data_IF_701877361182
#
_entry.id   IF_701877361182
#
_cell.length_a   1.000
_cell.length_b   1.000
_cell.length_c   1.000
_cell.angle_alpha   90.00
_cell.angle_beta   90.00
_cell.angle_gamma   90.00
#
_symmetry.space_group_name_H-M   'P 1'
#
loop_
_entity.id
_entity.type
_entity.pdbx_description
1 polymer ?
#
# COMPACT_ATOMS: atom_id res chain seq x y z
N UNK A 1 0.25 -16.32 -17.93
CA UNK A 1 0.91 -15.42 -16.51
C UNK A 1 0.08 -14.45 -15.93
N UNK A 2 -0.22 -14.16 -14.97
CA UNK A 2 -0.88 -13.23 -14.48
C UNK A 2 -0.93 -12.12 -13.59
N UNK A 3 -1.35 -10.79 -13.11
CA UNK A 3 -0.79 -10.27 -12.55
C UNK A 3 -1.06 -10.61 -10.54
N UNK A 4 -0.36 -10.07 -10.22
CA UNK A 4 -0.69 -9.49 -8.68
C UNK A 4 -0.77 -8.27 -7.96
N UNK A 5 -1.53 -7.90 -7.13
CA UNK A 5 -1.30 -6.85 -6.42
C UNK A 5 -1.63 -6.92 -4.49
N UNK A 6 -1.08 -5.75 -4.41
CA UNK A 6 -0.96 -5.97 -2.57
C UNK A 6 -1.08 -4.23 -2.33
N UNK A 7 -2.44 -3.77 -1.78
CA UNK A 7 -2.66 -3.11 -1.12
C UNK A 7 -2.20 -2.84 0.02
N UNK A 8 -1.47 -1.63 0.46
CA UNK A 8 -1.17 -1.30 1.90
C UNK A 8 -1.51 -0.48 2.41
N UNK A 9 -2.54 -0.38 3.44
CA UNK A 9 -3.75 0.16 3.77
C UNK A 9 -3.42 0.08 5.72
N UNK A 10 -3.85 0.99 6.01
CA UNK A 10 -4.35 1.35 7.57
C UNK A 10 -5.20 2.59 7.36
N UNK A 11 -6.24 2.46 8.56
CA UNK A 11 -7.33 4.18 8.46
C UNK A 11 -6.36 5.38 9.80
N UNK A 12 -5.42 4.49 10.14
CA UNK A 12 -4.45 5.24 11.11
C UNK A 12 -2.92 5.85 10.26
N UNK A 13 -3.34 7.03 10.79
CA UNK A 13 -1.95 7.83 9.74
C UNK A 13 -0.51 7.40 10.70
N UNK A 14 0.65 7.61 9.91
CA UNK A 14 1.98 7.37 10.68
C UNK A 14 2.14 5.52 11.28
N UNK A 15 1.68 4.70 10.64
CA UNK A 15 1.92 3.68 10.99
C UNK A 15 2.83 3.09 9.64
N UNK A 16 3.39 3.43 9.39
CA UNK A 16 4.67 3.34 7.86
C UNK A 16 4.32 2.97 6.85
N UNK A 17 3.05 3.52 6.28
CA UNK A 17 2.37 2.52 4.87
C UNK A 17 3.43 2.61 4.09
N UNK A 18 3.74 4.09 3.19
CA UNK A 18 4.64 4.33 2.28
C UNK A 18 6.23 3.75 2.51
N UNK A 19 6.31 3.86 3.67
CA UNK A 19 7.97 3.46 3.89
C UNK A 19 8.21 2.10 3.86
N UNK A 20 7.22 1.47 3.85
CA UNK A 20 6.85 -0.19 3.97
C UNK A 20 6.82 -0.30 2.44
N UNK A 21 5.86 0.42 1.65
CA UNK A 21 5.56 0.00 0.15
C UNK A 21 7.00 0.08 -0.52
N UNK A 22 7.97 1.49 0.04
CA UNK A 22 8.97 1.53 -1.01
C UNK A 22 10.44 0.59 -0.65
N UNK A 23 10.23 0.22 0.68
CA UNK A 23 11.40 -0.60 1.17
C UNK A 23 10.89 -2.20 0.39
N UNK A 24 9.69 -3.03 0.29
CA UNK A 24 9.69 -3.79 0.21
C UNK A 24 9.37 -3.95 -1.62
N UNK A 25 8.38 -2.72 -2.04
CA UNK A 25 8.46 -2.75 -3.53
C UNK A 25 10.25 -2.86 -4.36
N UNK A 26 10.83 -1.96 -3.71
CA UNK A 26 12.27 -2.11 -3.80
C UNK A 26 13.11 -3.63 -4.08
N UNK A 27 13.10 -3.94 -2.68
CA UNK A 27 13.54 -5.16 -2.19
C UNK A 27 13.17 -6.40 -3.52
N UNK A 28 11.45 -6.30 -3.51
CA UNK A 28 10.66 -7.64 -4.16
C UNK A 28 11.58 -7.45 -5.58
N UNK A 29 11.75 -6.18 -6.15
CA UNK A 29 11.66 -6.29 -7.38
C UNK A 29 13.51 -6.44 -7.20
N UNK A 30 14.26 -6.27 -6.15
CA UNK A 30 15.73 -6.68 -6.74
C UNK A 30 16.34 -7.96 -6.58
N UNK A 31 15.02 -9.05 -5.78
CA UNK A 31 14.99 -10.29 -5.87
C UNK A 31 14.28 -11.08 -6.97
N UNK A 32 13.32 -10.07 -7.63
CA UNK A 32 12.53 -10.67 -8.49
C UNK A 32 13.02 -10.11 -10.12
N UNK A 33 14.16 -10.49 -10.87
CA UNK A 33 14.47 -9.60 -11.71
C UNK A 33 13.40 -10.13 -13.27
N UNK A 34 13.19 -11.22 -13.10
CA UNK A 34 12.50 -12.07 -14.29
C UNK A 34 10.88 -11.15 -14.33
N UNK A 35 10.14 -10.36 -13.45
CA UNK A 35 9.57 -9.78 -12.91
C UNK A 35 9.46 -8.15 -12.95
N UNK A 36 7.89 -7.81 -13.47
CA UNK A 36 7.56 -6.31 -13.13
C UNK A 36 7.41 -5.59 -11.99
N UNK A 37 7.41 -4.64 -11.49
CA UNK A 37 7.12 -4.59 -10.27
C UNK A 37 6.77 -2.85 -10.40
N UNK A 38 5.65 -2.78 -9.91
CA UNK A 38 4.86 -1.24 -10.20
C UNK A 38 4.40 -0.95 -8.89
N UNK A 39 4.87 0.46 -8.26
CA UNK A 39 4.43 0.90 -7.24
C UNK A 39 3.23 1.96 -7.85
N UNK A 40 2.03 1.75 -6.58
CA UNK A 40 1.22 2.67 -7.34
C UNK A 40 0.36 3.83 -6.28
N UNK A 41 1.07 5.23 -6.74
CA UNK A 41 1.29 5.97 -4.93
C UNK A 41 -0.78 6.62 -5.05
N UNK A 42 -1.34 6.18 -4.47
CA UNK A 42 -2.70 6.46 -3.93
C UNK A 42 -2.83 7.45 -2.88
N UNK A 43 -2.06 7.77 -2.31
CA UNK A 43 -1.29 9.26 -1.59
C UNK A 43 -1.69 10.23 -1.82
N UNK A 44 -1.98 11.54 -1.63
CA UNK A 44 -1.90 12.72 -2.86
C UNK A 44 -0.51 13.27 -1.92
N UNK A 45 -0.10 12.85 -0.60
CA UNK A 45 1.56 13.10 0.19
C UNK A 45 2.41 12.77 -0.60
N UNK A 46 2.36 12.07 -2.00
CA UNK A 46 3.23 11.31 -2.74
C UNK A 46 4.32 10.99 -2.25
N UNK A 47 4.24 10.16 -0.78
CA UNK A 47 5.54 9.90 0.20
C UNK A 47 6.52 8.76 -0.59
N UNK A 48 5.64 7.44 -1.05
CA UNK A 48 6.35 6.49 -1.51
C UNK A 48 7.33 7.03 -2.86
N UNK A 49 6.55 7.94 -3.42
CA UNK A 49 6.55 8.57 -5.09
C UNK A 49 8.33 9.48 -5.01
N UNK A 50 8.15 10.37 -4.03
CA UNK A 50 9.60 11.30 -3.46
C UNK A 50 10.91 9.70 -2.99
N UNK A 51 10.13 8.79 -1.97
CA UNK A 51 11.20 8.27 -1.75
C UNK A 51 11.71 7.41 -2.83
N UNK A 52 11.48 6.76 -4.11
CA UNK A 52 11.36 5.72 -5.06
C UNK A 52 12.14 6.87 -6.19
N UNK A 53 12.06 8.59 -6.21
CA UNK A 53 12.41 9.13 -7.18
C UNK A 53 13.77 9.83 -6.48
N UNK A 54 14.65 9.41 -5.57
CA UNK A 54 15.90 9.77 -4.92
C UNK A 54 15.95 10.51 -3.26
N UNK A 55 14.69 10.68 -2.79
CA UNK A 55 14.38 11.00 -1.42
C UNK A 55 14.54 12.54 -1.41
N UNK A 56 14.56 13.12 -0.47
CA UNK A 56 14.70 14.43 0.08
C UNK A 56 13.88 15.14 -0.88
N UNK A 57 15.05 16.34 -0.85
CA UNK A 57 14.66 17.27 -2.01
C UNK A 57 14.76 17.03 -3.42
N UNK A 58 15.42 15.81 -3.74
CA UNK A 58 15.42 15.40 -4.69
C UNK A 58 14.09 14.70 -5.21
N UNK A 59 13.90 14.06 -4.56
CA UNK A 59 12.13 13.07 -4.98
C UNK A 59 11.29 14.22 -5.19
N UNK A 60 10.90 14.92 -3.75
CA UNK A 60 10.42 15.97 -3.95
C UNK A 60 10.10 16.88 -5.13
N UNK A 61 11.48 17.33 -6.25
CA UNK A 61 11.74 18.28 -7.61
C UNK A 61 11.22 17.27 -8.49
N UNK A 62 11.60 16.09 -8.15
CA UNK A 62 11.18 15.23 -9.40
C UNK A 62 9.75 14.80 -9.25
N UNK A 63 8.71 14.46 -8.24
CA UNK A 63 7.53 14.22 -8.13
C UNK A 63 6.80 16.01 -8.54
N UNK A 64 6.69 16.85 -8.39
CA UNK A 64 6.99 18.13 -9.15
C UNK A 64 6.87 18.15 -10.53
N UNK A 65 7.86 18.11 -11.17
CA UNK A 65 8.34 17.90 -12.70
C UNK A 65 7.41 17.20 -13.35
N UNK A 66 7.17 15.62 -12.85
CA UNK A 66 6.20 15.08 -13.59
C UNK A 66 4.74 15.24 -12.92
N UNK A 67 4.30 15.82 -12.14
CA UNK A 67 2.83 16.92 -12.03
C UNK A 67 2.45 17.78 -12.68
N UNK A 68 3.87 18.38 -13.80
CA UNK A 68 3.49 19.49 -14.45
C UNK A 68 4.02 19.42 -15.72
N UNK A 69 3.87 17.77 -16.04
CA UNK A 69 4.39 17.90 -17.72
C UNK A 69 2.81 18.41 -18.16
N UNK A 70 2.90 18.14 -19.66
CA UNK A 70 1.54 18.39 -20.71
C UNK A 70 0.82 17.62 -20.82
N UNK A 71 1.26 16.34 -19.96
CA UNK A 71 0.63 14.97 -19.97
C UNK A 71 0.96 14.66 -18.36
N UNK A 72 0.50 14.92 -17.64
CA UNK A 72 1.00 14.36 -16.74
C UNK A 72 1.19 13.35 -15.97
N UNK A 73 2.42 12.63 -15.63
CA UNK A 73 3.39 11.35 -15.72
C UNK A 73 2.57 10.84 -14.08
N UNK A 74 1.30 11.05 -13.75
CA UNK A 74 0.95 11.20 -12.27
C UNK A 74 -0.43 10.18 -12.18
N UNK A 75 -0.79 9.55 -11.32
CA UNK A 75 -1.75 8.92 -10.67
C UNK A 75 -3.10 9.55 -11.40
N UNK A 76 -3.06 11.23 -11.18
CA UNK A 76 -4.14 12.35 -11.48
C UNK A 76 -4.20 12.58 -12.93
N UNK A 77 -3.02 12.35 -13.56
CA UNK A 77 -2.95 12.35 -14.71
C UNK A 77 -3.11 10.93 -16.05
N UNK A 78 -3.35 10.13 -14.98
CA UNK A 78 -4.20 8.68 -15.44
C UNK A 78 -5.22 8.35 -15.48
N UNK A 79 -6.07 9.04 -14.00
CA UNK A 79 -7.25 8.63 -14.11
C UNK A 79 -8.41 9.87 -14.76
N UNK A 80 -7.68 11.33 -15.19
CA UNK A 80 -8.31 12.10 -15.81
C UNK A 80 -8.91 11.93 -17.52
N UNK A 81 -7.30 11.40 -17.63
CA UNK A 81 -7.08 10.73 -19.29
C UNK A 81 -8.34 9.87 -19.15
N UNK A 82 -8.29 8.88 -18.38
CA UNK A 82 -9.51 7.86 -18.25
C UNK A 82 -10.89 8.14 -18.28
N UNK A 83 -11.30 8.95 -18.02
CA UNK A 83 -12.47 9.86 -17.25
C UNK A 83 -12.72 10.40 -18.80
N UNK A 84 -11.87 11.29 -19.35
CA UNK A 84 -12.19 12.48 -20.26
C UNK A 84 -12.43 10.89 -21.63
N UNK A 85 -11.96 10.00 -21.57
CA UNK A 85 -12.00 8.92 -22.79
C UNK A 85 -13.11 7.59 -22.22
N UNK A 86 -13.86 8.09 -21.53
CA UNK A 86 -15.33 7.48 -21.30
C UNK A 86 -14.42 5.91 -20.63
N UNK A 87 -13.35 6.64 -19.85
CA UNK A 87 -13.26 4.69 -19.84
C UNK A 87 -12.63 3.54 -20.38
N UNK A 88 -12.03 3.94 -21.38
CA UNK A 88 -11.91 3.20 -22.57
C UNK A 88 -9.92 3.21 -22.04
N UNK A 89 -9.85 2.26 -22.94
CA UNK A 89 -8.24 1.44 -22.49
C UNK A 89 -7.16 2.56 -22.82
N UNK A 90 -6.87 3.16 -21.87
CA UNK A 90 -5.42 4.24 -21.47
C UNK A 90 -4.13 3.65 -22.06
N UNK A 91 -3.33 3.98 -22.79
CA UNK A 91 -2.15 3.84 -22.42
C UNK A 91 -1.55 3.87 -21.27
N UNK A 92 -1.16 2.97 -20.39
CA UNK A 92 -0.78 3.00 -18.94
C UNK A 92 0.76 3.03 -19.21
N UNK A 93 1.82 2.37 -20.35
CA UNK A 93 2.64 3.04 -20.27
C UNK A 93 3.80 4.69 -20.36
N UNK A 94 2.55 5.49 -20.89
CA UNK A 94 2.86 7.05 -20.90
C UNK A 94 2.73 7.78 -19.79
N UNK A 95 2.09 7.04 -18.67
CA UNK A 95 2.09 7.13 -17.68
C UNK A 95 3.01 6.76 -16.29
N UNK A 96 3.52 5.37 -16.47
CA UNK A 96 4.47 5.12 -15.73
C UNK A 96 6.04 5.85 -15.92
N UNK A 97 6.82 5.74 -14.88
CA UNK A 97 8.03 5.90 -14.56
C UNK A 97 8.75 4.98 -14.35
N UNK A 98 9.91 4.74 -15.08
CA UNK A 98 11.18 3.84 -14.59
C UNK A 98 11.81 4.34 -13.22
N UNK A 99 11.69 3.59 -12.74
CA UNK A 99 12.32 4.25 -11.35
C UNK A 99 13.99 4.63 -11.21
N UNK A 100 14.55 3.20 -12.09
CA UNK A 100 15.88 3.23 -12.15
C UNK A 100 16.55 5.00 -12.52
N UNK A 101 15.51 5.37 -13.81
CA UNK A 101 16.07 6.00 -14.34
C UNK A 101 16.33 7.53 -13.70
N UNK A 102 15.80 7.45 -12.67
CA UNK A 102 15.87 8.94 -11.79
C UNK A 102 16.77 8.51 -10.38
N UNK A 103 16.08 7.29 -10.06
CA UNK A 103 17.17 6.48 -9.07
C UNK A 103 18.17 5.16 -9.15
N UNK A 104 19.38 5.65 -9.27
CA UNK A 104 20.21 4.63 -10.03
C UNK A 104 20.46 3.17 -8.97
N UNK A 105 20.02 3.46 -7.24
CA UNK A 105 20.27 2.68 -6.65
C UNK A 105 19.58 1.38 -6.67
N UNK A 106 17.88 1.60 -7.48
CA UNK A 106 16.99 0.76 -7.74
C UNK A 106 16.50 0.06 -8.74
N UNK A 107 16.31 -1.29 -8.97
CA UNK A 107 16.32 -1.93 -9.92
C UNK A 107 15.49 -1.38 -11.38
N UNK A 108 16.02 -1.90 -12.24
CA UNK A 108 15.27 -1.61 -14.06
C UNK A 108 13.99 -2.29 -13.51
N UNK A 109 13.43 -2.96 -13.12
CA UNK A 109 12.18 -3.58 -13.58
C UNK A 109 11.40 -3.35 -12.37
N UNK A 110 11.44 -2.03 -11.92
CA UNK A 110 10.90 -1.17 -10.92
C UNK A 110 10.55 0.13 -11.36
N UNK A 111 9.06 0.16 -11.66
CA UNK A 111 8.07 1.40 -12.22
C UNK A 111 7.41 2.09 -11.61
N UNK A 112 6.94 2.98 -11.17
CA UNK A 112 5.78 4.06 -10.49
C UNK A 112 4.93 4.68 -11.16
N UNK A 113 3.59 4.32 -10.68
CA UNK A 113 2.39 5.30 -10.93
C UNK A 113 2.67 6.47 -10.30
N UNK A 114 3.33 7.73 -10.46
CA UNK A 114 3.47 8.51 -9.70
C UNK A 114 2.21 9.41 -8.48
N UNK A 115 2.25 9.45 -7.38
CA UNK A 115 1.87 10.38 -6.72
C UNK A 115 1.52 11.74 -6.80
N UNK A 116 0.26 12.26 -6.75
CA UNK A 116 -0.05 13.59 -6.88
C UNK A 116 -1.10 14.32 -5.81
N UNK A 117 -0.68 15.25 -5.53
CA UNK A 117 -1.15 16.10 -4.40
C UNK A 117 -2.65 16.58 -5.20
N UNK A 118 -2.94 16.65 -6.52
CA UNK A 118 -4.54 16.70 -6.98
C UNK A 118 -5.37 16.30 -7.13
N UNK A 119 -4.74 15.24 -6.34
CA UNK A 119 -6.15 13.80 -6.07
C UNK A 119 -7.03 14.82 -5.23
N UNK A 120 -6.43 15.16 -4.07
CA UNK A 120 -7.67 15.85 -2.89
C UNK A 120 -9.01 16.66 -3.67
N UNK A 121 -7.86 17.48 -5.08
CA UNK A 121 -9.02 18.24 -5.40
C UNK A 121 -9.77 18.07 -6.36
N UNK A 122 -9.58 16.57 -7.06
CA UNK A 122 -10.08 16.14 -8.34
C UNK A 122 -10.93 14.96 -7.57
N UNK A 123 -11.11 15.27 -6.13
CA UNK A 123 -11.78 13.88 -5.11
C UNK A 123 -13.68 14.58 -5.28
N UNK A 124 -13.82 15.54 -5.08
CA UNK A 124 -15.56 15.51 -4.96
C UNK A 124 -15.63 15.22 -6.18
N UNK A 125 -15.38 15.16 -7.40
CA UNK A 125 -15.40 15.52 -8.92
C UNK A 125 -15.48 13.88 -9.30
N UNK A 126 -14.55 12.85 -8.80
CA UNK A 126 -14.73 11.87 -8.66
C UNK A 126 -16.34 11.10 -7.80
N UNK A 127 -16.62 11.75 -6.52
CA UNK A 127 -17.24 11.08 -5.63
C UNK A 127 -18.42 11.78 -6.52
N UNK A 128 -19.02 13.21 -6.92
CA UNK A 128 -20.44 13.02 -7.62
C UNK A 128 -20.29 12.39 -9.14
N UNK A 129 -19.18 12.06 -9.81
CA UNK A 129 -19.57 10.65 -10.88
C UNK A 129 -20.25 9.72 -10.50
N UNK A 130 -19.32 9.13 -9.72
CA UNK A 130 -19.66 7.90 -9.01
C UNK A 130 -21.06 7.54 -8.00
N UNK A 131 -21.60 9.24 -7.84
CA UNK A 131 -22.91 8.99 -7.89
C UNK A 131 -23.51 9.41 -8.18
N UNK A 132 -23.28 9.59 -9.72
CA UNK A 132 -24.31 10.23 -10.67
C UNK A 132 -25.54 9.10 -11.23
N UNK A 133 -26.93 9.73 -11.20
CA UNK A 133 -27.66 9.07 -11.77
C UNK A 133 -27.12 7.74 -13.02
N UNK A 134 -27.26 6.55 -13.56
CA UNK A 134 -26.71 5.90 -15.13
C UNK A 134 -27.89 6.43 -15.60
N UNK A 135 -27.31 6.48 -16.69
CA UNK A 135 -28.19 7.31 -17.93
C UNK A 135 -28.66 6.00 -19.00
N UNK A 136 -28.31 4.38 -18.76
CA UNK A 136 -28.54 3.29 -19.44
C UNK A 136 -28.22 2.44 -18.20
N UNK A 137 -28.78 1.14 -19.01
CA UNK A 137 -27.97 -0.12 -18.18
C UNK A 137 -26.52 -0.63 -18.50
N UNK A 138 -26.10 0.33 -19.24
CA UNK A 138 -24.81 0.08 -19.55
C UNK A 138 -23.75 1.63 -18.65
N UNK A 139 -24.62 2.04 -18.57
CA UNK A 139 -23.78 2.92 -17.89
C UNK A 139 -23.44 2.50 -15.94
N UNK A 140 -22.42 2.51 -15.63
CA UNK A 140 -22.44 2.54 -14.04
C UNK A 140 -21.26 2.99 -13.44
N UNK A 141 -22.07 4.43 -13.37
CA UNK A 141 -21.04 5.58 -12.86
C UNK A 141 -20.23 5.09 -11.48
N UNK A 142 -20.48 4.86 -10.76
CA UNK A 142 -19.44 4.18 -9.50
C UNK A 142 -18.71 2.66 -9.87
N UNK A 143 -19.42 1.86 -10.34
CA UNK A 143 -18.38 0.55 -10.99
C UNK A 143 -17.02 0.99 -11.38
N UNK A 144 -17.28 1.89 -12.76
CA UNK A 144 -16.12 2.38 -13.89
C UNK A 144 -15.22 3.47 -12.84
N UNK A 145 -15.45 4.37 -12.31
CA UNK A 145 -14.69 4.96 -11.24
C UNK A 145 -14.14 4.60 -10.22
N UNK A 146 -14.91 3.06 -9.43
CA UNK A 146 -14.14 2.64 -8.66
C UNK A 146 -13.10 1.64 -9.50
N UNK A 147 -13.33 1.11 -10.79
CA UNK A 147 -12.68 -0.09 -11.19
C UNK A 147 -11.18 1.36 -12.30
N UNK A 148 -11.23 2.37 -12.29
CA UNK A 148 -10.41 2.67 -13.28
C UNK A 148 -8.26 2.31 -12.51
N UNK A 149 -8.08 1.88 -11.18
CA UNK A 149 -7.14 1.48 -10.86
C UNK A 149 -7.36 -0.26 -10.55
N UNK A 150 -8.53 -0.74 -10.62
CA UNK A 150 -8.27 -1.79 -10.63
C UNK A 150 -7.61 -2.55 -12.28
N UNK A 151 -8.53 -1.71 -13.17
CA UNK A 151 -7.78 -2.21 -14.58
C UNK A 151 -6.46 -2.45 -14.55
N UNK A 152 -6.06 -0.92 -14.41
CA UNK A 152 -4.28 -0.98 -14.54
C UNK A 152 -3.64 -2.45 -13.53
N UNK A 153 -4.50 -2.77 -12.56
CA UNK A 153 -4.03 -3.74 -12.06
C UNK A 153 -4.41 -5.27 -12.36
N UNK A 154 -5.11 -5.14 -13.02
CA UNK A 154 -5.25 -6.63 -14.34
C UNK A 154 -4.08 -6.76 -15.27
N UNK A 155 -3.68 -5.43 -15.81
CA UNK A 155 -2.97 -5.48 -16.86
C UNK A 155 -1.46 -6.15 -16.60
N UNK A 156 -0.78 -6.64 -17.66
CA UNK A 156 0.69 -6.98 -17.85
C UNK A 156 1.52 -5.45 -18.28
N UNK A 157 2.93 -5.59 -17.82
CA UNK A 157 3.64 -4.23 -18.06
C UNK A 157 3.88 -4.38 -19.35
N UNK A 158 4.78 -5.86 -19.56
CA UNK A 158 5.55 -6.64 -20.67
C UNK A 158 4.70 -7.55 -20.59
N UNK A 159 4.61 -8.19 -22.02
CA UNK A 159 4.14 -9.57 -22.15
C UNK A 159 5.05 -10.52 -21.80
N UNK A 160 4.57 -11.86 -21.45
CA UNK A 160 5.44 -13.13 -21.20
C UNK A 160 6.33 -12.33 -19.76
N UNK A 161 6.05 -11.61 -18.95
CA UNK A 161 6.47 -11.24 -17.64
C UNK A 161 5.34 -10.79 -16.84
N UNK A 162 5.40 -11.72 -15.49
CA UNK A 162 4.61 -11.65 -14.16
C UNK A 162 4.47 -10.14 -13.52
N UNK A 163 3.54 -9.67 -13.52
CA UNK A 163 3.85 -7.92 -13.13
C UNK A 163 2.73 -8.04 -11.32
N UNK A 164 3.53 -7.46 -10.52
CA UNK A 164 3.26 -7.17 -9.28
C UNK A 164 2.92 -5.94 -8.94
N UNK A 165 2.06 -5.39 -8.28
CA UNK A 165 1.46 -3.76 -7.93
C UNK A 165 1.41 -3.93 -6.56
N UNK A 166 1.97 -2.86 -6.33
CA UNK A 166 2.00 -2.53 -4.56
C UNK A 166 1.06 -1.29 -4.65
N UNK A 167 0.21 -1.02 -3.70
CA UNK A 167 -0.68 0.31 -3.80
C UNK A 167 -0.33 0.93 -2.25
N UNK A 168 0.21 2.10 -2.59
CA UNK A 168 0.29 3.15 -1.67
C UNK A 168 -0.97 3.83 -1.16
N UNK A 169 -1.10 4.04 -0.10
CA UNK A 169 -2.40 4.58 -0.32
C UNK A 169 -2.36 5.48 1.05
N UNK A 170 -3.64 6.70 1.44
CA UNK A 170 -3.91 7.52 2.06
C UNK A 170 -4.72 7.24 3.31
N UNK A 171 -4.37 7.52 4.71
CA UNK A 171 -5.03 6.60 5.68
C UNK A 171 -6.77 7.08 5.92
N UNK A 172 -7.05 8.01 5.22
CA UNK A 172 -8.27 8.82 5.15
C UNK A 172 -8.87 8.01 4.40
N UNK A 173 -10.57 7.17 4.70
CA UNK A 173 -11.17 6.49 3.71
C UNK A 173 -11.69 6.65 2.52
N UNK A 174 -11.29 8.20 1.98
CA UNK A 174 -12.21 8.78 0.95
C UNK A 174 -12.07 8.40 -0.46
N UNK A 175 -12.63 8.76 -1.27
CA UNK A 175 -12.70 8.03 -2.46
C UNK A 175 -11.18 7.69 -3.21
N UNK A 176 -10.59 8.41 -3.66
CA UNK A 176 -9.27 7.55 -3.99
C UNK A 176 -8.90 6.59 -2.85
N UNK A 177 -9.08 6.39 -1.92
CA UNK A 177 -8.35 5.17 -1.21
C UNK A 177 -10.05 3.59 -1.18
N UNK A 178 -10.95 4.16 -1.56
CA UNK A 178 -11.31 2.82 -1.82
C UNK A 178 -11.49 2.47 -3.11
N UNK A 179 -10.78 3.20 -4.08
CA UNK A 179 -10.29 2.87 -5.96
C UNK A 179 -9.09 2.34 -5.69
N UNK A 180 -8.09 2.81 -4.42
CA UNK A 180 -6.66 2.07 -4.24
C UNK A 180 -7.12 0.94 -3.43
N UNK A 181 -7.86 0.65 -2.54
CA UNK A 181 -8.44 -0.88 -2.17
C UNK A 181 -9.03 -1.83 -2.77
N UNK A 182 -9.72 -1.36 -4.14
CA UNK A 182 -10.43 -2.72 -4.40
C UNK A 182 -9.45 -2.83 -5.68
N UNK A 183 -8.34 -2.37 -6.17
CA UNK A 183 -7.58 -2.48 -6.86
C UNK A 183 -6.47 -3.57 -6.30
N UNK A 184 -6.33 -3.95 -5.29
CA UNK A 184 -5.71 -5.05 -4.71
C UNK A 184 -6.66 -6.68 -4.70
N UNK A 185 -5.65 -7.32 -4.73
CA UNK A 185 -6.20 -8.80 -4.58
C UNK A 185 -5.92 -9.27 -3.05
N UNK A 186 -4.94 -8.62 -2.61
CA UNK A 186 -4.47 -9.36 -1.02
C UNK A 186 -4.39 -7.71 -0.50
N UNK A 187 -4.69 -7.40 0.90
CA UNK A 187 -4.53 -6.46 1.80
C UNK A 187 -3.24 -6.44 2.51
N UNK A 188 -2.29 -5.84 2.64
CA UNK A 188 -1.03 -5.85 3.80
C UNK A 188 -1.60 -4.80 4.75
N UNK A 189 -1.85 -4.99 5.85
CA UNK A 189 -2.25 -3.79 7.09
C UNK A 189 -1.04 -3.47 8.24
N UNK A 190 -0.10 -2.36 7.75
CA UNK A 190 0.78 -2.05 9.13
C UNK A 190 -0.07 -1.64 10.11
N UNK A 191 0.25 -1.60 11.62
CA UNK A 191 0.20 -1.40 12.63
C UNK A 191 1.25 -0.96 13.65
N UNK A 192 0.71 0.35 14.52
CA UNK A 192 1.62 0.38 15.65
C UNK A 192 1.28 -0.43 16.96
N UNK A 193 2.43 -0.96 17.67
CA UNK A 193 2.47 -0.90 19.24
C UNK A 193 1.45 -0.05 19.94
N UNK A 194 0.30 0.67 19.96
CA UNK A 194 -0.10 1.11 20.87
C UNK A 194 -2.00 0.97 20.77
N UNK A 195 -2.56 1.59 21.96
CA UNK A 195 -4.34 0.97 22.61
C UNK A 195 -4.93 1.62 21.25
N UNK A 196 -4.63 2.30 20.27
CA UNK A 196 -5.48 3.07 19.14
C UNK A 196 -5.65 2.25 17.82
N UNK A 197 -4.42 1.13 17.93
CA UNK A 197 -4.19 0.46 16.86
C UNK A 197 -5.64 -0.73 16.51
N UNK A 198 -5.97 -1.03 18.07
CA UNK A 198 -7.10 -2.28 18.45
C UNK A 198 -8.31 -1.75 17.95
N UNK A 199 -8.78 -0.15 17.88
CA UNK A 199 -9.66 0.63 17.38
C UNK A 199 -9.74 0.93 16.10
N UNK A 200 -8.82 0.86 15.70
CA UNK A 200 -8.45 1.18 14.20
C UNK A 200 -8.55 -0.60 13.24
N UNK A 201 -8.28 -1.62 13.51
CA UNK A 201 -8.57 -3.01 13.16
C UNK A 201 -10.23 -2.83 13.27
N UNK A 202 -10.79 -2.49 14.08
CA UNK A 202 -12.56 -2.83 14.35
C UNK A 202 -13.17 -1.54 13.16
N UNK A 203 -12.38 -0.76 12.71
CA UNK A 203 -12.71 0.41 11.80
C UNK A 203 -12.60 0.02 10.34
N UNK A 204 -11.35 -0.36 10.65
CA UNK A 204 -10.68 -1.29 8.98
C UNK A 204 -11.68 -2.50 8.66
N UNK A 205 -12.12 -2.99 9.40
CA UNK A 205 -13.13 -4.44 9.37
C UNK A 205 -14.53 -3.64 8.42
N UNK A 206 -14.95 -3.05 9.62
CA UNK A 206 -16.94 -2.40 9.04
C UNK A 206 -16.38 -1.47 7.60
N UNK A 207 -15.30 -0.53 7.70
CA UNK A 207 -15.09 -0.13 6.30
C UNK A 207 -14.86 -0.55 5.06
N UNK A 208 -14.02 -1.76 5.18
CA UNK A 208 -14.09 -2.57 3.94
C UNK A 208 -15.05 -3.89 3.79
N UNK A 209 -15.22 -4.48 4.92
CA UNK A 209 -16.28 -5.78 4.83
C UNK A 209 -17.32 -5.80 5.00
N UNK A 210 -17.68 -4.19 6.01
CA UNK A 210 -18.81 -3.92 6.49
C UNK A 210 -19.02 -4.38 7.88
N UNK A 211 -20.07 -3.56 8.77
CA UNK A 211 -20.47 -4.43 9.89
C UNK A 211 -21.43 -5.28 9.54
N UNK A 212 -21.48 -5.81 10.75
CA UNK A 212 -22.72 -7.13 10.98
C UNK A 212 -23.88 -6.80 10.86
N UNK A 213 -24.19 -5.43 11.41
CA UNK A 213 -25.66 -4.77 11.36
C UNK A 213 -25.78 -3.56 10.76
N UNK A 214 -26.59 -3.28 9.92
CA UNK A 214 -26.96 -2.17 8.73
C UNK A 214 -27.22 -1.11 9.66
N UNK A 215 -26.55 -0.26 9.32
CA UNK A 215 -27.42 1.46 9.98
C UNK A 215 -28.64 1.59 9.19
N UNK A 216 -29.89 1.50 10.15
CA UNK A 216 -31.23 2.01 9.42
C UNK A 216 -30.90 3.26 8.39
N UNK A 217 -30.15 4.55 8.67
CA UNK A 217 -29.80 5.67 8.01
C UNK A 217 -29.27 5.41 6.50
N UNK A 218 -27.61 5.05 6.85
CA UNK A 218 -27.05 5.14 5.37
C UNK A 218 -26.29 3.97 5.65
N UNK A 219 -26.63 3.09 6.19
CA UNK A 219 -26.48 0.90 5.64
C UNK A 219 -26.37 0.78 4.35
N UNK A 220 -27.45 1.75 3.27
CA UNK A 220 -27.19 1.54 1.88
C UNK A 220 -25.98 1.96 1.30
N UNK A 221 -25.76 3.41 1.79
CA UNK A 221 -24.70 4.32 1.01
C UNK A 221 -23.14 3.77 1.81
N UNK A 222 -22.79 2.87 2.79
CA UNK A 222 -22.16 2.28 2.95
C UNK A 222 -21.10 1.27 1.83
N UNK A 223 -19.85 1.56 2.03
CA UNK A 223 -18.63 1.40 0.73
C UNK A 223 -19.15 -0.46 0.58
N UNK A 224 -19.05 -0.93 1.83
CA UNK A 224 -19.20 -2.45 1.75
C UNK A 224 -20.51 -3.14 1.11
N UNK A 225 -21.83 -1.94 0.94
CA UNK A 225 -22.60 -2.67 0.66
C UNK A 225 -22.93 -1.94 -0.79
N UNK A 226 -22.23 -1.20 -1.31
CA UNK A 226 -22.25 -0.42 -2.21
C UNK A 226 -21.88 -1.31 -3.75
N UNK A 227 -20.14 -2.04 -3.01
CA UNK A 227 -19.66 -2.84 -3.33
C UNK A 227 -20.24 -4.06 -3.92
N UNK A 228 -21.20 -4.85 -2.79
CA UNK A 228 -21.83 -5.77 -3.10
C UNK A 228 -22.81 -5.74 -4.10
N UNK A 229 -23.29 -4.89 -3.99
CA UNK A 229 -24.77 -4.40 -5.11
C UNK A 229 -24.00 -4.12 -6.36
N UNK A 230 -22.92 -3.64 -6.82
CA UNK A 230 -21.79 -3.50 -8.03
C UNK A 230 -21.23 -4.70 -8.21
N UNK A 231 -21.52 -6.12 -7.41
CA UNK A 231 -20.77 -7.57 -7.78
C UNK A 231 -19.08 -7.31 -7.91
N UNK A 232 -18.77 -6.26 -7.26
CA UNK A 232 -17.36 -5.81 -6.75
C UNK A 232 -16.74 -6.62 -5.74
N UNK A 233 -15.35 -6.95 -5.98
CA UNK A 233 -14.33 -7.90 -5.16
C UNK A 233 -13.93 -7.10 -4.33
N UNK A 234 -13.55 -7.67 -3.14
CA UNK A 234 -12.70 -6.32 -2.29
C UNK A 234 -11.30 -7.45 -1.60
N UNK A 235 -9.65 -7.18 -1.28
CA UNK A 235 -9.05 -7.71 -1.11
C UNK A 235 -9.20 -8.72 0.34
N UNK A 236 -8.79 -9.86 -0.03
CA UNK A 236 -8.19 -10.61 1.13
C UNK A 236 -6.94 -10.22 2.30
N UNK A 237 -6.96 -9.77 3.51
CA UNK A 237 -6.27 -9.83 4.35
C UNK A 237 -5.36 -10.67 4.13
N UNK A 238 -3.88 -10.47 3.09
CA UNK A 238 -1.96 -11.23 3.42
C UNK A 238 -1.72 -11.28 4.92
N UNK A 239 -1.13 -10.32 5.13
CA UNK A 239 -0.52 -10.16 6.48
C UNK A 239 -0.80 -9.00 7.39
N UNK A 240 -0.72 -8.98 8.39
CA UNK A 240 -0.42 -7.76 9.83
C UNK A 240 1.26 -7.56 9.87
N UNK A 241 1.03 -6.27 9.40
CA UNK A 241 2.62 -6.08 9.63
C UNK A 241 2.77 -5.04 11.04
N UNK A 242 3.38 -5.15 11.92
CA UNK A 242 3.50 -4.93 13.08
C UNK A 242 4.83 -4.03 12.96
N UNK A 243 4.63 -2.70 13.16
CA UNK A 243 5.73 -1.75 12.91
C UNK A 243 6.16 -1.40 14.79
N UNK A 244 7.49 -0.98 14.90
CA UNK A 244 7.90 -0.74 16.49
C UNK A 244 7.72 -1.77 17.34
N UNK A 245 7.79 -2.86 17.49
CA UNK A 245 8.03 -3.97 18.20
C UNK A 245 9.53 -3.91 18.85
N UNK A 246 10.19 -2.95 19.81
CA UNK A 246 11.99 -2.96 19.76
C UNK A 246 11.83 -2.51 21.83
N UNK A 247 12.67 -3.80 22.12
CA UNK A 247 13.71 -3.47 23.30
C UNK A 247 14.00 -2.24 23.81
N UNK A 248 13.06 -2.01 24.62
CA UNK A 248 13.61 -1.24 25.81
C UNK A 248 13.49 -2.55 27.13
N UNK A 249 14.19 -2.96 27.85
CA UNK A 249 13.84 -4.10 29.01
C UNK A 249 12.58 -4.04 29.61
N UNK A 250 12.46 -2.91 29.88
CA UNK A 250 11.12 -2.64 30.44
C UNK A 250 9.59 -2.08 29.74
N UNK A 251 10.02 -1.36 28.20
CA UNK A 251 8.67 -0.95 27.44
C UNK A 251 8.34 -2.61 26.48
N UNK A 252 9.38 -3.38 26.42
CA UNK A 252 9.34 -4.55 25.63
C UNK A 252 7.96 -5.72 25.87
N UNK A 253 7.66 -5.63 27.06
CA UNK A 253 7.18 -6.49 27.77
C UNK A 253 5.81 -5.68 27.53
N UNK A 254 5.63 -4.51 27.31
CA UNK A 254 4.47 -3.91 27.44
C UNK A 254 4.06 -3.32 25.65
N UNK A 255 4.68 -2.90 24.62
CA UNK A 255 4.84 -3.63 23.40
C UNK A 255 4.45 -4.74 23.09
N UNK A 256 5.15 -5.80 23.51
CA UNK A 256 4.44 -7.28 23.50
C UNK A 256 3.24 -7.80 23.46
N UNK A 257 2.53 -7.13 24.71
CA UNK A 257 1.18 -6.87 25.43
C UNK A 257 0.52 -6.39 24.32
N UNK A 258 0.71 -4.95 24.01
CA UNK A 258 0.13 -4.47 22.73
C UNK A 258 -0.13 -5.24 21.47
N UNK A 259 0.49 -5.40 21.22
CA UNK A 259 1.37 -6.69 19.70
C UNK A 259 0.04 -7.67 20.03
N UNK A 260 0.38 -8.63 21.06
CA UNK A 260 -0.60 -10.07 21.06
C UNK A 260 -2.05 -9.52 21.57
N UNK A 261 -2.50 -8.31 22.05
CA UNK A 261 -3.48 -7.79 22.04
C UNK A 261 -4.30 -7.09 20.84
N UNK A 262 -3.70 -6.73 19.58
CA UNK A 262 -3.82 -6.09 18.11
C UNK A 262 -4.09 -7.07 17.47
N UNK A 263 -3.12 -8.78 17.64
CA UNK A 263 -3.11 -9.91 17.03
C UNK A 263 -4.12 -10.39 17.52
N UNK A 264 -4.89 -10.51 18.79
CA UNK A 264 -6.29 -11.14 18.95
C UNK A 264 -7.02 -10.31 18.76
N UNK A 265 -7.38 -8.99 18.47
CA UNK A 265 -8.09 -8.35 17.83
C UNK A 265 -8.61 -8.89 16.23
N UNK A 266 -7.02 -8.90 15.66
CA UNK A 266 -7.20 -9.94 14.02
C UNK A 266 -7.99 -10.91 14.21
N UNK A 267 -7.48 -11.61 15.20
CA UNK A 267 -8.22 -13.21 15.11
C UNK A 267 -9.39 -13.55 15.92
N UNK A 268 -9.87 -12.44 16.39
CA UNK A 268 -11.66 -12.34 16.98
C UNK A 268 -11.92 -12.23 15.22
N UNK A 269 -11.78 -11.46 14.60
CA UNK A 269 -12.40 -10.67 13.15
C UNK A 269 -11.39 -12.07 11.99
N UNK A 270 -10.67 -12.63 12.35
CA UNK A 270 -10.56 -14.27 11.58
C UNK A 270 -11.45 -15.16 12.11
N UNK A 271 -11.75 -15.70 13.16
CA UNK A 271 -12.85 -16.45 13.43
C UNK A 271 -14.01 -16.12 13.42
N UNK A 272 -14.45 -14.97 13.02
CA UNK A 272 -16.10 -14.28 12.84
C UNK A 272 -16.01 -14.79 10.93
N UNK A 273 -15.05 -14.65 10.33
CA UNK A 273 -15.62 -15.13 9.21
C UNK A 273 -13.53 -15.06 8.41
N UNK A 274 -12.75 -16.61 8.06
CA UNK A 274 -11.84 -16.83 7.82
C UNK A 274 -11.37 -16.42 6.15
N UNK A 275 -12.79 -16.60 5.17
CA UNK A 275 -12.66 -16.16 3.84
C UNK A 275 -11.66 -14.66 3.82
N UNK A 276 -11.96 -13.58 4.41
CA UNK A 276 -11.64 -12.61 4.91
C UNK A 276 -10.00 -12.63 4.41
N UNK A 277 -9.20 -13.82 5.05
CA UNK A 277 -7.82 -13.83 4.79
C UNK A 277 -7.65 -14.98 3.72
N UNK A 278 -6.00 -14.71 3.29
CA UNK A 278 -5.65 -15.36 2.16
C UNK A 278 -5.21 -17.00 2.56
N UNK A 279 -5.41 -17.81 1.68
CA UNK A 279 -4.50 -19.39 2.24
C UNK A 279 -5.46 -19.98 3.12
N UNK A 280 -6.48 -19.54 3.42
CA UNK A 280 -7.73 -20.25 3.99
C UNK A 280 -8.37 -21.99 3.47
N UNK A 281 -8.11 -21.59 2.41
CA UNK A 281 -8.70 -22.73 0.95
C UNK A 281 -7.90 -24.02 1.42
N UNK A 282 -6.11 -23.36 1.86
CA UNK A 282 -5.29 -24.62 1.54
C UNK A 282 -5.23 -25.29 2.30
N UNK A 283 -6.53 -25.51 3.38
CA UNK A 283 -6.69 -26.69 4.34
C UNK A 283 -5.52 -26.41 5.88
N UNK A 284 -4.77 -25.20 5.57
CA UNK A 284 -4.49 -25.01 6.78
C UNK A 284 -4.94 -23.54 7.83
N UNK A 285 -6.10 -23.54 8.35
CA UNK A 285 -7.13 -23.03 8.59
C UNK A 285 -6.27 -22.96 10.25
N UNK A 286 -5.64 -21.55 10.95
CA UNK A 286 -5.55 -21.69 12.13
C UNK A 286 -6.86 -22.05 12.85
N UNK A 287 -6.09 -22.98 14.31
CA UNK A 287 -7.06 -23.16 15.00
C UNK A 287 -6.90 -22.63 16.48
N UNK A 288 -5.96 -22.38 16.48
CA UNK A 288 -5.49 -21.48 17.43
C UNK A 288 -4.54 -20.38 17.43
N UNK A 289 -4.54 -19.68 18.64
CA UNK A 289 -4.09 -17.98 17.81
C UNK A 289 -3.05 -18.09 17.72
N UNK A 290 -2.19 -19.24 18.17
CA UNK A 290 -0.44 -19.20 17.83
C UNK A 290 -0.32 -19.25 16.41
N UNK A 291 -1.52 -20.35 15.68
CA UNK A 291 -1.02 -20.99 14.28
C UNK A 291 -1.83 -19.36 13.57
N UNK A 292 -2.02 -18.90 13.86
CA UNK A 292 -3.33 -17.31 13.07
C UNK A 292 -1.45 -16.41 13.28
N UNK A 293 -1.39 -16.58 14.29
CA UNK A 293 0.33 -15.09 14.75
C UNK A 293 1.23 -15.42 13.47
N UNK A 294 1.70 -17.17 13.51
CA UNK A 294 2.79 -17.31 12.66
C UNK A 294 2.15 -17.04 11.09
N UNK A 295 1.14 -17.05 10.60
CA UNK A 295 0.55 -17.35 9.48
C UNK A 295 0.44 -15.70 8.52
N UNK A 296 -0.42 -14.91 9.94
CA UNK A 296 -0.80 -13.88 9.43
C UNK A 296 0.35 -12.42 10.01
N UNK A 297 0.92 -12.76 11.20
CA UNK A 297 1.23 -11.70 11.93
C UNK A 297 3.07 -11.31 11.40
N UNK A 298 3.45 -10.31 10.98
CA UNK A 298 4.96 -10.35 10.81
C UNK A 298 5.94 -9.29 11.62
N UNK A 299 6.29 -9.61 12.58
CA UNK A 299 6.85 -8.34 12.75
C UNK A 299 8.23 -7.52 12.32
N UNK A 300 7.59 -5.90 11.95
CA UNK A 300 8.72 -4.86 11.70
C UNK A 300 9.40 -4.65 12.78
N UNK A 301 10.25 -4.97 12.65
CA UNK A 301 11.52 -3.99 13.57
C UNK A 301 11.08 -2.71 13.46
N UNK A 302 11.59 -1.82 13.99
CA UNK A 302 11.22 -0.55 13.73
C UNK A 302 12.95 -0.17 13.13
N UNK A 303 12.89 0.82 12.19
CA UNK A 303 13.84 1.03 11.16
C UNK A 303 14.33 2.12 11.65
N UNK A 304 14.45 2.58 12.89
CA UNK A 304 14.67 3.94 13.87
C UNK A 304 15.53 4.69 12.72
N UNK A 305 16.69 5.34 13.08
CA UNK A 305 17.70 6.46 12.45
C UNK A 305 18.05 5.56 10.84
N UNK A 306 18.29 3.98 10.59
CA UNK A 306 18.33 3.90 9.53
C UNK A 306 17.00 4.05 8.43
N UNK A 307 15.65 3.76 8.64
CA UNK A 307 14.90 4.03 8.21
C UNK A 307 14.64 5.96 7.35
N UNK A 308 14.49 6.32 8.55
CA UNK A 308 15.26 7.81 8.00
C UNK A 308 15.89 8.42 6.98
N UNK A 309 17.44 7.62 7.33
CA UNK A 309 18.55 7.76 6.14
C UNK A 309 17.82 7.29 5.01
N UNK A 310 17.05 6.09 4.93
CA UNK A 310 16.86 5.16 3.35
C UNK A 310 16.15 6.18 2.89
N UNK A 311 15.26 6.50 3.37
CA UNK A 311 13.51 7.50 3.13
C UNK A 311 14.33 8.91 2.44
N UNK A 312 15.12 9.17 3.30
CA UNK A 312 15.46 10.68 2.86
C UNK A 312 16.68 10.91 1.52
N UNK A 313 17.56 9.97 2.02
CA UNK A 313 18.48 9.34 -0.07
C UNK A 313 17.87 8.22 -0.61
N UNK A 314 16.22 8.31 -0.64
CA UNK A 314 15.66 7.40 -1.66
C UNK A 314 17.00 6.12 -2.39
N UNK A 315 17.15 5.15 -0.51
CA UNK A 315 18.03 4.34 -0.69
C UNK A 315 17.27 3.22 0.06
N UNK A 316 17.11 2.02 -0.57
CA UNK A 316 16.05 0.65 0.48
C UNK A 316 17.24 0.34 1.51
N UNK A 317 16.72 -0.55 2.41
CA UNK A 317 17.52 -0.74 3.44
C UNK A 317 18.67 -1.72 2.81
N UNK A 318 18.50 -2.15 1.92
CA UNK A 318 19.65 -3.44 1.56
C UNK A 318 20.71 -2.62 0.70
N UNK A 319 20.59 -1.63 0.40
CA UNK A 319 21.71 -0.47 -0.15
C UNK A 319 22.23 0.33 0.92
N UNK A 320 21.76 0.50 2.22
CA UNK A 320 23.16 1.12 3.14
C UNK A 320 23.83 0.85 3.21
N UNK A 321 24.78 1.64 2.65
CA UNK A 321 26.51 1.19 2.62
C UNK A 321 26.56 1.17 4.26
N UNK A 322 27.39 0.37 4.91
CA UNK A 322 27.74 -0.10 6.35
C UNK A 322 28.76 1.11 6.65
N UNK A 323 29.24 1.88 7.63
CA UNK A 323 30.11 3.19 7.85
C UNK A 323 29.53 4.56 7.24
N UNK A 324 29.02 4.15 6.24
CA UNK A 324 28.60 5.54 5.65
C UNK A 324 28.16 6.77 6.30
N UNK A 325 28.82 8.13 6.45
CA UNK A 325 27.83 8.74 6.77
C UNK A 325 27.01 9.81 6.11
N UNK A 326 25.85 9.98 6.03
CA UNK A 326 24.65 10.08 5.43
C UNK A 326 24.75 11.83 6.37
N UNK A 327 23.95 12.43 5.53
CA UNK A 327 23.66 13.65 5.88
C UNK A 327 21.77 14.17 5.24
N UNK A 328 21.39 14.20 6.67
CA UNK A 328 19.86 14.78 6.40
C UNK A 328 19.71 15.87 7.21
N UNK A 329 19.44 16.71 6.36
CA UNK A 329 19.32 18.14 6.81
C UNK A 329 20.27 18.95 7.23
N UNK A 330 21.67 18.53 6.90
CA UNK A 330 22.65 19.33 8.13
C UNK A 330 23.05 18.45 9.09
N UNK A 331 22.55 17.25 9.92
CA UNK A 331 22.71 16.04 10.42
C UNK A 331 23.54 14.93 9.80
N UNK A 332 24.72 14.84 10.27
CA UNK A 332 25.65 13.47 9.95
C UNK A 332 24.68 12.74 10.70
N UNK A 333 24.54 11.35 10.15
CA UNK A 333 23.50 10.05 10.79
C UNK A 333 24.93 9.11 10.24
N UNK A 334 25.03 7.87 11.16
CA UNK A 334 25.92 7.37 10.81
C UNK A 334 24.85 5.94 11.26
N UNK A 335 24.32 4.85 10.48
CA UNK A 335 23.63 3.46 10.51
C UNK A 335 25.07 2.46 11.01
N UNK A 336 24.51 2.16 12.52
CA UNK A 336 25.61 0.59 12.40
C UNK A 336 25.40 -0.76 11.95
N UNK A 337 26.06 -1.46 11.72
CA UNK A 337 26.23 -2.53 10.81
C UNK A 337 25.03 -3.59 11.37
N UNK A 338 25.01 -3.80 12.46
CA UNK A 338 24.25 -4.57 12.99
C UNK A 338 22.76 -4.06 12.86
N UNK A 339 22.32 -3.21 12.60
CA UNK A 339 21.62 -2.77 12.82
C UNK A 339 20.61 -2.52 11.07
N UNK A 340 21.73 -2.01 10.13
CA UNK A 340 21.78 -2.61 8.64
C UNK A 340 21.09 -3.56 8.05
N UNK A 341 21.90 -4.88 9.02
CA UNK A 341 22.24 -5.95 8.50
C UNK A 341 20.64 -6.63 8.72
N UNK A 342 20.05 -6.09 10.24
CA UNK A 342 19.27 -6.94 10.75
C UNK A 342 17.56 -6.35 9.92
N UNK A 343 17.62 -4.87 9.38
CA UNK A 343 16.68 -4.23 8.59
C UNK A 343 16.50 -4.97 7.36
N UNK A 344 17.70 -5.13 6.91
CA UNK A 344 17.93 -6.03 5.98
C UNK A 344 17.31 -7.37 5.26
N UNK A 345 17.83 -7.96 6.50
CA UNK A 345 16.84 -9.20 6.68
C UNK A 345 15.59 -9.35 6.91
N UNK A 346 15.02 -8.31 7.39
CA UNK A 346 13.61 -8.43 8.11
C UNK A 346 12.64 -7.92 6.95
N UNK A 347 12.90 -7.11 6.06
CA UNK A 347 12.43 -6.81 4.84
C UNK A 347 12.51 -7.83 3.56
N UNK A 348 13.89 -8.71 3.85
CA UNK A 348 13.92 -10.29 2.64
C UNK A 348 13.27 -11.01 2.68
N UNK A 349 13.18 -11.62 4.33
CA UNK A 349 12.07 -12.25 4.76
C UNK A 349 10.78 -11.55 4.50
N UNK A 350 10.63 -10.75 4.46
CA UNK A 350 9.08 -10.07 4.39
C UNK A 350 8.47 -10.08 2.55
N UNK A 351 9.63 -9.72 2.06
CA UNK A 351 9.26 -9.68 0.52
C UNK A 351 9.17 -11.31 -0.42
N UNK A 352 10.07 -12.29 1.06
CA UNK A 352 9.19 -13.48 0.78
C UNK A 352 8.45 -14.50 1.25
N UNK A 353 7.63 -13.45 1.43
CA UNK A 353 6.19 -13.97 2.58
C UNK A 353 4.77 -13.79 1.57
N UNK A 354 5.74 -12.99 0.29
CA UNK A 354 4.48 -12.13 -1.16
C UNK A 354 4.35 -13.13 -2.46
#
# INVERSE_FOLDING_TARGET
MKSKSYVIWNNKGGVGKSTICFHLASVYAAKNPDKDIVVVDMCPQANVSMMLLGGGDMGETKVEQLISEETPKSIVGYMTDSIINNYSTVNLKKFLVKVNENNEHLSKNLFLLCGDGNLELIAPLLADRANAVPLSQADKPWEQVHSIIKKVTDDLINEGRETIYFIDTNPSFSIYTQIAIISGEKLIIPINADDSSRVAISALFNLIYGSGQLHPVYGNYTFSVRLNNNGMRRPIIHLLLGNRFTQRVGAAHAFQALSEATANAMYKEYKKNPARFSNYSTGTTPLHFEDFQEKYVFELRDFNSAGVVAANQGLPLNEIAEHRVYEVYGQKIQVSKEQGELCKKVIEDLASKL
#
